data_IF_649643997405
#
_entry.id   IF_649643997405
#
_cell.length_a   1.000
_cell.length_b   1.000
_cell.length_c   1.000
_cell.angle_alpha   90.00
_cell.angle_beta   90.00
_cell.angle_gamma   90.00
#
_symmetry.space_group_name_H-M   'P 1'
#
loop_
_entity.id
_entity.type
_entity.pdbx_description
1 polymer ?
#
# COMPACT_ATOMS: atom_id res chain seq x y z
N UNK A 1 8.90 10.49 2.96
CA UNK A 1 7.96 10.55 1.92
C UNK A 1 9.39 11.43 0.53
N UNK A 2 9.11 11.08 -0.40
CA UNK A 2 9.71 11.19 -1.63
C UNK A 2 9.37 12.59 -2.58
N UNK A 3 9.51 13.74 -2.78
CA UNK A 3 8.99 14.15 -3.93
C UNK A 3 9.48 13.83 -5.45
N UNK A 4 8.19 13.76 -5.94
CA UNK A 4 7.94 13.59 -7.64
C UNK A 4 7.74 15.08 -8.22
N UNK A 5 8.76 15.64 -8.51
CA UNK A 5 8.16 16.79 -9.58
C UNK A 5 7.00 17.07 -10.66
N UNK A 6 7.63 15.99 -11.39
CA UNK A 6 7.13 16.13 -12.87
C UNK A 6 5.36 15.61 -12.43
N UNK A 7 4.57 14.69 -11.59
CA UNK A 7 3.53 14.78 -11.43
C UNK A 7 2.78 15.89 -10.02
N UNK A 8 3.77 16.25 -9.89
CA UNK A 8 3.31 16.94 -8.42
C UNK A 8 3.27 16.30 -7.03
N UNK A 9 3.66 15.37 -6.97
CA UNK A 9 2.95 15.00 -5.68
C UNK A 9 4.41 14.36 -4.58
N UNK A 10 3.84 14.21 -3.47
CA UNK A 10 4.80 13.32 -2.34
C UNK A 10 4.57 11.63 -2.54
N UNK A 11 5.27 10.74 -2.57
CA UNK A 11 5.10 9.51 -2.51
C UNK A 11 5.43 8.80 -1.17
N UNK A 12 5.46 7.76 -0.72
CA UNK A 12 5.81 6.65 0.55
C UNK A 12 7.44 6.47 0.09
N UNK A 13 8.62 6.55 0.89
CA UNK A 13 9.41 6.43 1.10
C UNK A 13 10.17 4.60 0.82
N UNK A 14 8.95 3.95 1.11
CA UNK A 14 8.74 2.45 1.05
C UNK A 14 7.72 2.32 1.16
N UNK A 15 6.92 0.81 1.68
CA UNK A 15 5.63 0.70 1.66
C UNK A 15 4.67 0.83 3.08
N UNK A 16 4.08 0.95 3.13
CA UNK A 16 3.39 0.98 4.80
C UNK A 16 3.50 -0.22 5.76
N UNK A 17 4.49 0.34 6.64
CA UNK A 17 4.97 -1.06 7.87
C UNK A 17 3.66 -1.02 8.88
N UNK A 18 3.56 -2.39 9.48
CA UNK A 18 3.04 -2.91 10.62
C UNK A 18 2.97 -1.55 11.61
N UNK A 19 4.19 -1.29 12.28
CA UNK A 19 4.20 -0.19 13.08
C UNK A 19 3.28 1.20 12.32
N UNK A 20 3.13 1.14 11.21
CA UNK A 20 2.08 2.29 10.99
C UNK A 20 0.45 2.07 10.59
N UNK A 21 0.15 0.75 10.18
CA UNK A 21 -1.02 0.44 9.94
C UNK A 21 -1.40 0.06 11.06
N UNK A 22 -0.54 -0.50 12.16
CA UNK A 22 -1.37 -1.01 13.33
C UNK A 22 -1.76 0.38 14.18
N UNK A 23 -1.48 1.78 14.11
CA UNK A 23 -1.85 3.16 14.39
C UNK A 23 -3.49 3.27 13.98
N UNK A 24 -3.12 3.00 13.17
CA UNK A 24 -4.78 3.41 12.18
C UNK A 24 -5.85 1.88 12.86
N UNK A 25 -5.63 0.84 13.18
CA UNK A 25 -6.05 -0.39 13.76
C UNK A 25 -6.19 -0.11 14.80
N UNK A 26 -5.32 0.84 15.88
CA UNK A 26 -5.67 0.60 17.06
C UNK A 26 -6.52 2.44 17.41
N UNK A 27 -6.56 3.01 16.44
CA UNK A 27 -7.37 4.40 16.71
C UNK A 27 -8.31 4.50 17.16
N UNK A 28 -8.46 4.96 18.40
CA UNK A 28 -10.06 5.13 18.67
C UNK A 28 -10.64 6.08 18.04
N UNK A 29 -11.71 6.43 17.07
CA UNK A 29 -12.27 7.67 16.64
C UNK A 29 -13.37 8.65 17.86
N UNK A 30 -12.84 9.02 18.72
CA UNK A 30 -13.30 9.99 19.86
C UNK A 30 -14.21 10.92 19.55
N UNK A 31 -14.18 11.21 17.90
CA UNK A 31 -15.38 12.42 17.55
C UNK A 31 -15.78 12.53 16.70
N UNK A 32 -17.06 12.93 16.38
CA UNK A 32 -18.19 12.57 15.26
C UNK A 32 -18.65 11.88 14.49
N UNK A 33 -19.80 10.88 14.28
CA UNK A 33 -20.02 10.06 13.98
C UNK A 33 -20.80 11.73 12.50
N UNK A 34 -20.58 11.60 11.58
CA UNK A 34 -21.10 12.71 10.30
C UNK A 34 -22.48 12.68 10.44
N UNK A 35 -23.43 13.95 10.54
CA UNK A 35 -24.70 14.02 10.58
C UNK A 35 -25.39 13.11 9.69
N UNK A 36 -26.15 12.26 9.56
CA UNK A 36 -26.74 11.08 8.82
C UNK A 36 -26.21 10.01 8.22
N UNK A 37 -25.04 9.12 9.33
CA UNK A 37 -24.33 8.40 9.30
C UNK A 37 -24.61 7.54 10.19
N UNK A 38 -24.96 6.16 10.17
CA UNK A 38 -25.38 5.43 10.77
C UNK A 38 -24.01 4.78 12.28
N UNK A 39 -23.31 4.87 11.17
CA UNK A 39 -21.60 4.04 11.67
C UNK A 39 -20.57 4.31 10.65
N UNK A 40 -19.05 4.80 11.14
CA UNK A 40 -17.84 4.70 10.95
C UNK A 40 -17.50 3.13 10.54
N UNK A 41 -17.13 2.64 10.04
CA UNK A 41 -16.41 1.45 9.99
C UNK A 41 -14.98 1.01 10.10
N UNK A 42 -14.18 0.19 10.50
CA UNK A 42 -12.86 0.35 10.56
C UNK A 42 -12.74 -1.51 10.75
N UNK A 43 -11.29 -2.00 10.15
CA UNK A 43 -10.48 -3.05 10.35
C UNK A 43 -10.84 -3.36 11.43
N UNK A 44 -11.40 -4.34 12.01
CA UNK A 44 -10.74 -4.93 13.55
C UNK A 44 -9.62 -5.25 13.26
N UNK A 45 -8.67 -4.97 14.92
CA UNK A 45 -7.49 -5.47 14.88
C UNK A 45 -7.47 -6.89 14.34
N UNK A 46 -6.57 -7.57 13.46
CA UNK A 46 -6.85 -8.86 13.12
C UNK A 46 -5.80 -9.37 14.22
N UNK A 47 -7.34 -9.94 15.23
CA UNK A 47 -6.86 -10.74 16.63
C UNK A 47 -7.19 -11.96 16.77
N UNK A 48 -7.64 -12.90 15.63
CA UNK A 48 -8.27 -14.20 16.13
C UNK A 48 -8.29 -14.90 14.82
N UNK A 49 -7.51 -14.85 13.83
CA UNK A 49 -6.76 -15.90 12.77
C UNK A 49 -5.77 -15.93 12.33
N UNK A 50 -4.92 -16.51 13.19
CA UNK A 50 -3.33 -17.06 13.03
C UNK A 50 -2.93 -15.50 13.34
N UNK A 51 -1.17 -15.48 13.45
CA UNK A 51 -0.24 -14.15 13.61
C UNK A 51 -0.67 -12.90 11.94
N UNK A 52 -1.09 -12.08 12.55
CA UNK A 52 -1.69 -10.98 10.91
C UNK A 52 -0.25 -11.37 10.32
N UNK A 53 1.02 -11.11 10.85
CA UNK A 53 2.15 -10.89 10.55
C UNK A 53 2.65 -12.44 9.70
N UNK A 54 1.80 -13.39 10.03
CA UNK A 54 2.51 -14.60 9.26
C UNK A 54 3.31 -15.27 10.07
N UNK A 55 3.76 -14.77 11.46
CA UNK A 55 4.89 -15.66 12.27
C UNK A 55 6.40 -14.79 11.20
N UNK A 56 5.76 -14.32 10.60
CA UNK A 56 7.03 -13.40 10.37
C UNK A 56 7.65 -11.85 11.04
N UNK A 57 6.95 -11.41 11.70
CA UNK A 57 7.05 -9.88 12.75
C UNK A 57 6.61 -9.16 11.93
N UNK A 58 5.97 -8.56 12.96
CA UNK A 58 5.42 -7.16 12.50
C UNK A 58 6.57 -6.22 12.82
N UNK A 59 6.22 -4.65 13.53
CA UNK A 59 7.62 -3.58 13.51
C UNK A 59 7.75 -2.78 11.72
N UNK A 60 8.89 -2.92 11.16
CA UNK A 60 9.22 -2.30 10.06
C UNK A 60 9.10 -2.94 8.95
N UNK A 61 8.65 -4.69 9.00
CA UNK A 61 8.37 -5.25 7.81
C UNK A 61 6.64 -4.33 7.15
N UNK A 62 6.79 -4.50 5.83
CA UNK A 62 5.02 -3.55 4.73
C UNK A 62 4.07 -4.72 5.80
N UNK A 63 2.70 -3.97 6.46
CA UNK A 63 2.12 -4.77 6.46
C UNK A 63 1.22 -5.05 5.39
N UNK A 64 1.09 -6.57 5.35
CA UNK A 64 0.24 -7.64 4.80
C UNK A 64 -0.64 -8.30 4.59
N UNK A 65 -1.58 -8.66 3.58
CA UNK A 65 -2.91 -9.42 3.39
C UNK A 65 -4.10 -8.17 3.56
N UNK A 66 -3.63 -6.77 3.62
CA UNK A 66 -4.46 -5.89 3.64
C UNK A 66 -5.11 -5.87 2.37
N UNK A 67 -6.85 -5.15 2.37
CA UNK A 67 -7.19 -5.46 1.27
C UNK A 67 -7.40 -3.87 1.01
N UNK A 68 -7.64 -3.67 -0.51
CA UNK A 68 -7.52 -2.69 -1.29
C UNK A 68 -8.67 -1.35 -0.81
N UNK A 69 -10.25 -2.16 -0.32
CA UNK A 69 -10.40 -0.92 0.58
C UNK A 69 -9.97 -0.59 2.12
N UNK A 70 -9.04 -1.14 2.73
CA UNK A 70 -8.05 -1.30 4.11
C UNK A 70 -7.30 0.05 3.44
N UNK A 71 -6.47 -0.33 2.64
CA UNK A 71 -5.84 0.96 1.69
C UNK A 71 -5.94 2.24 1.79
N UNK A 72 -7.20 1.92 1.34
CA UNK A 72 -7.84 3.21 1.08
C UNK A 72 -8.16 4.12 2.25
N UNK A 73 -8.81 3.25 3.25
CA UNK A 73 -9.55 3.87 4.39
C UNK A 73 -8.08 4.34 5.40
N UNK A 74 -7.24 3.57 5.42
CA UNK A 74 -5.67 4.04 6.06
C UNK A 74 -5.30 5.17 4.90
N UNK A 75 -5.16 5.79 4.29
CA UNK A 75 -5.18 6.56 3.40
C UNK A 75 -6.18 8.01 4.08
N UNK A 76 -7.40 7.85 3.94
CA UNK A 76 -8.21 8.51 4.81
C UNK A 76 -8.17 8.85 5.62
N UNK A 77 -8.15 8.20 6.66
CA UNK A 77 -7.49 8.25 8.15
C UNK A 77 -6.33 8.97 8.30
N UNK A 78 -5.19 8.99 7.90
CA UNK A 78 -4.00 9.48 7.45
C UNK A 78 -4.35 10.91 7.29
N UNK A 79 -5.44 11.61 5.97
CA UNK A 79 -5.27 12.39 5.70
C UNK A 79 -6.16 13.13 6.64
N UNK A 80 -7.12 12.56 7.45
CA UNK A 80 -7.88 13.33 8.86
C UNK A 80 -7.36 13.69 9.73
N UNK A 81 -6.08 13.21 10.44
CA UNK A 81 -5.56 12.73 11.31
C UNK A 81 -4.33 14.32 11.44
N UNK A 82 -4.05 14.40 10.14
CA UNK A 82 -2.57 15.03 9.52
C UNK A 82 -3.15 16.43 9.02
N UNK A 83 -4.14 16.72 8.52
CA UNK A 83 -4.91 17.70 7.69
C UNK A 83 -4.36 17.72 6.36
N UNK A 84 -4.01 16.86 5.76
CA UNK A 84 -3.31 16.84 4.91
C UNK A 84 -4.30 15.59 3.37
N UNK A 85 -3.58 16.01 2.23
CA UNK A 85 -4.28 14.71 1.72
C UNK A 85 -3.67 13.86 1.18
N UNK A 86 -3.80 12.61 1.56
CA UNK A 86 -3.38 11.50 0.99
C UNK A 86 -4.41 10.39 0.74
N UNK A 87 -3.76 9.75 -0.25
CA UNK A 87 -4.49 8.34 -1.27
C UNK A 87 -3.29 7.12 -1.54
N UNK A 88 -3.82 6.19 -2.29
CA UNK A 88 -3.21 5.08 -3.06
C UNK A 88 -2.68 5.95 -4.31
N UNK A 89 -1.11 5.92 -4.84
CA UNK A 89 -0.95 6.29 -6.07
C UNK A 89 -1.71 5.78 -7.20
N UNK A 90 -1.98 6.46 -8.32
CA UNK A 90 -2.18 5.84 -9.70
C UNK A 90 -1.44 4.83 -9.92
N UNK A 91 -2.08 4.48 -10.96
CA UNK A 91 -0.67 2.93 -11.71
C UNK A 91 0.30 4.41 -12.58
N UNK A 92 -0.36 5.57 -13.43
CA UNK A 92 0.89 6.43 -13.68
C UNK A 92 1.94 7.02 -12.68
N UNK A 93 1.05 7.61 -11.64
CA UNK A 93 1.89 7.92 -10.74
C UNK A 93 2.78 7.00 -10.06
N UNK A 94 2.74 5.52 -9.22
CA UNK A 94 3.48 4.73 -9.40
C UNK A 94 4.65 4.23 -10.42
N UNK A 95 4.67 4.22 -11.77
CA UNK A 95 5.25 3.71 -12.96
C UNK A 95 6.28 5.26 -12.89
N UNK A 96 5.69 6.21 -12.95
CA UNK A 96 6.46 7.53 -12.69
C UNK A 96 7.52 7.48 -11.56
N UNK A 97 6.69 7.15 -10.38
CA UNK A 97 8.52 7.32 -9.56
C UNK A 97 8.82 6.02 -9.40
N UNK A 98 8.30 4.61 -10.03
CA UNK A 98 9.10 3.55 -10.11
C UNK A 98 10.22 3.84 -11.19
N UNK A 99 9.73 4.93 -12.10
CA UNK A 99 11.37 4.97 -13.12
C UNK A 99 11.73 3.49 -14.21
N UNK A 100 13.24 3.44 -13.94
CA UNK A 100 13.52 2.39 -14.86
C UNK A 100 13.15 1.03 -13.06
N UNK A 101 13.15 1.63 -12.25
CA UNK A 101 13.00 0.27 -11.33
C UNK A 101 14.17 0.51 -10.14
N UNK A 102 15.07 0.26 -10.59
CA UNK A 102 16.69 -0.13 -10.25
C UNK A 102 17.57 0.68 -11.08
N UNK A 103 19.22 0.35 -10.76
CA UNK A 103 20.47 0.79 -11.34
C UNK A 103 21.26 -0.70 -11.00
N UNK A 104 21.44 -1.50 -11.85
CA UNK A 104 22.34 -2.67 -11.50
C UNK A 104 21.08 -3.86 -11.36
N UNK A 105 21.89 -5.09 -10.77
CA UNK A 105 21.19 -6.02 -10.42
C UNK A 105 20.04 -6.00 -10.00
N UNK A 106 18.90 -7.35 -10.25
CA UNK A 106 17.97 -7.39 -9.64
C UNK A 106 18.04 -7.16 -7.82
N UNK A 107 18.80 -8.19 -7.13
CA UNK A 107 19.01 -8.64 -6.36
C UNK A 107 19.78 -7.59 -5.31
N UNK A 108 20.31 -6.66 -6.06
CA UNK A 108 20.66 -5.35 -4.83
C UNK A 108 19.31 -4.31 -4.66
N UNK A 109 18.11 -4.63 -5.15
CA UNK A 109 17.37 -3.45 -5.07
C UNK A 109 16.00 -4.47 -5.07
N UNK A 110 16.00 -5.46 -5.03
CA UNK A 110 14.68 -5.96 -4.64
C UNK A 110 15.13 -7.16 -3.55
N UNK A 111 13.33 -7.57 -3.15
CA UNK A 111 13.48 -9.35 -2.20
C UNK A 111 12.26 -9.66 -3.14
N UNK A 112 12.86 -10.77 -3.49
CA UNK A 112 12.22 -11.55 -4.79
C UNK A 112 12.12 -13.13 -4.47
N UNK A 113 11.42 -14.33 -5.36
CA UNK A 113 12.09 -15.55 -4.73
C UNK A 113 12.50 -16.36 -4.28
N UNK A 114 13.92 -15.67 -4.77
CA UNK A 114 14.77 -16.44 -4.77
C UNK A 114 15.60 -15.99 -3.61
N UNK A 115 15.72 -15.10 -3.29
CA UNK A 115 16.37 -13.95 -2.04
C UNK A 115 15.77 -13.95 -0.78
N UNK A 116 14.50 -13.80 -1.31
CA UNK A 116 13.09 -13.36 -0.29
C UNK A 116 13.31 -14.24 1.34
N UNK A 117 13.87 -15.47 1.32
CA UNK A 117 13.76 -16.28 2.66
C UNK A 117 12.47 -16.98 2.48
N UNK A 118 11.71 -16.63 1.01
CA UNK A 118 10.08 -17.09 1.64
C UNK A 118 8.95 -16.16 2.24
N UNK A 119 9.55 -14.78 2.72
CA UNK A 119 9.26 -14.32 3.53
C UNK A 119 8.89 -12.68 3.25
N UNK A 120 8.25 -11.61 3.58
CA UNK A 120 8.38 -10.38 3.18
C UNK A 120 10.00 -9.81 3.63
N UNK A 121 10.98 -8.47 3.81
CA UNK A 121 11.75 -8.27 4.34
C UNK A 121 11.30 -6.77 4.93
N UNK A 122 11.86 -6.38 6.00
CA UNK A 122 12.27 -4.96 6.52
C UNK A 122 12.48 -4.13 5.67
N UNK A 123 11.26 -3.03 5.75
CA UNK A 123 11.61 -1.93 4.22
C UNK A 123 12.91 -1.06 4.14
N UNK A 124 13.37 -1.07 3.30
CA UNK A 124 14.63 0.06 2.59
C UNK A 124 15.82 -0.51 3.03
N UNK A 125 16.09 -2.06 3.19
CA UNK A 125 16.67 -2.55 3.34
C UNK A 125 17.92 -3.15 1.91
N UNK A 126 16.98 -3.39 0.98
CA UNK A 126 17.70 -2.67 -0.24
C UNK A 126 18.33 -1.41 -0.39
N UNK A 127 19.03 -1.25 -1.76
CA UNK A 127 19.47 0.24 -2.45
C UNK A 127 18.23 0.64 -3.22
N UNK A 128 18.20 1.96 -3.01
CA UNK A 128 17.10 2.52 -3.43
C UNK A 128 17.36 3.15 -4.81
N UNK A 129 15.78 3.20 -5.73
CA UNK A 129 15.76 3.76 -7.00
C UNK A 129 16.50 5.03 -7.28
N UNK A 130 17.12 5.43 -8.36
CA UNK A 130 17.38 7.26 -8.81
C UNK A 130 16.93 8.19 -7.86
N UNK A 131 15.13 8.38 -7.20
CA UNK A 131 14.60 9.18 -6.47
C UNK A 131 14.66 8.99 -4.78
N UNK A 132 15.40 7.88 -4.64
CA UNK A 132 15.76 7.47 -2.75
C UNK A 132 14.26 6.64 -2.73
N UNK A 133 13.38 5.99 -3.40
CA UNK A 133 12.32 4.88 -3.20
C UNK A 133 13.14 3.91 -3.07
N UNK A 134 12.45 3.27 -1.95
CA UNK A 134 13.39 1.65 -1.62
C UNK A 134 11.78 0.90 -2.24
N UNK A 135 12.36 -0.45 -2.42
CA UNK A 135 11.71 -1.35 -2.55
C UNK A 135 9.86 -1.42 -3.53
N UNK A 136 10.72 -0.59 -4.62
CA UNK A 136 9.45 -0.50 -5.72
C UNK A 136 9.67 -1.62 -6.30
N UNK A 137 10.85 -1.77 -5.99
CA UNK A 137 10.25 -3.85 -6.72
C UNK A 137 10.94 -4.64 -5.86
N UNK A 138 9.62 -5.99 -5.69
CA UNK A 138 9.81 -6.83 -4.66
C UNK A 138 8.95 -6.57 -3.47
N UNK A 139 9.57 -7.44 -2.92
CA UNK A 139 9.02 -7.43 -1.10
C UNK A 139 7.09 -7.63 -1.71
N UNK A 140 6.35 -6.55 -1.91
CA UNK A 140 4.99 -6.79 -2.09
C UNK A 140 4.69 -5.78 -3.06
N UNK A 141 3.80 -6.71 -3.77
CA UNK A 141 2.42 -6.07 -4.92
C UNK A 141 1.82 -4.97 -4.15
N UNK A 142 2.09 -3.77 -5.30
CA UNK A 142 1.53 -2.60 -4.41
C UNK A 142 0.21 -2.24 -4.80
N UNK A 143 -0.79 -2.19 -4.28
CA UNK A 143 -2.17 -1.53 -4.91
C UNK A 143 -1.97 0.19 -5.16
N UNK A 144 -2.35 0.00 -6.83
CA UNK A 144 -2.41 1.44 -6.93
C UNK A 144 -4.01 1.85 -6.88
N UNK A 145 -4.58 2.96 -6.93
CA UNK A 145 -5.79 3.83 -6.91
C UNK A 145 -6.98 3.76 -8.58
N UNK A 146 -5.59 3.41 -9.01
CA UNK A 146 -6.49 2.79 -10.90
C UNK A 146 -6.95 1.13 -10.40
N UNK A 147 -7.84 1.22 -11.05
CA UNK A 147 -8.31 -0.24 -11.70
C UNK A 147 -7.33 -0.70 -12.76
N UNK A 148 -7.56 -2.08 -12.61
CA UNK A 148 -6.17 -2.85 -13.66
C UNK A 148 -7.46 -2.66 -14.89
N UNK A 149 -8.81 -3.26 -15.23
CA UNK A 149 -9.18 -2.70 -16.59
C UNK A 149 -10.71 -1.96 -15.79
N UNK A 150 -10.87 -1.01 -16.79
CA UNK A 150 -12.18 -0.20 -16.41
C UNK A 150 -13.66 -0.57 -16.95
N UNK A 151 -13.51 -1.94 -17.45
CA UNK A 151 -14.75 -2.37 -17.32
C UNK A 151 -15.13 -2.82 -16.42
N UNK A 152 -13.83 -2.98 -14.77
CA UNK A 152 -14.33 -3.68 -13.72
C UNK A 152 -13.78 -2.64 -12.95
N UNK A 153 -13.80 -1.63 -12.87
CA UNK A 153 -13.35 -0.37 -11.53
C UNK A 153 -13.32 -0.75 -10.02
N UNK A 154 -13.64 -1.88 -9.69
CA UNK A 154 -13.44 -2.02 -8.81
C UNK A 154 -12.47 -3.10 -7.91
N UNK A 155 -11.84 -3.41 -9.34
CA UNK A 155 -10.24 -3.96 -9.46
C UNK A 155 -8.90 -3.26 -9.16
N UNK A 156 -8.39 -3.06 -8.27
CA UNK A 156 -6.79 -2.39 -8.58
C UNK A 156 -5.94 -3.00 -9.25
N UNK A 157 -5.24 -2.71 -9.71
CA UNK A 157 -4.14 -3.11 -10.33
C UNK A 157 -3.04 -2.68 -9.32
N UNK A 158 -2.33 -4.22 -9.50
CA UNK A 158 -0.87 -4.24 -8.84
C UNK A 158 -0.04 -3.94 -9.41
N UNK A 159 1.45 -3.67 -8.81
CA UNK A 159 2.87 -3.13 -9.04
C UNK A 159 3.68 -3.93 -8.75
N UNK A 160 4.96 -4.09 -9.32
CA UNK A 160 5.97 -4.30 -8.77
C UNK A 160 6.89 -5.42 -8.46
N UNK A 161 5.68 -6.65 -8.69
CA UNK A 161 6.12 -7.76 -8.20
C UNK A 161 6.35 -8.08 -6.73
N UNK A 162 6.64 -9.19 -5.84
CA UNK A 162 7.18 -9.13 -4.63
C UNK A 162 7.63 -10.46 -4.54
N UNK A 163 8.25 -10.52 -2.30
CA UNK A 163 8.81 -11.47 -2.15
C UNK A 163 8.92 -12.99 -2.60
N UNK A 164 7.65 -13.33 -3.17
CA UNK A 164 7.65 -14.59 -3.61
C UNK A 164 7.68 -15.02 -5.79
N UNK A 165 7.62 -14.01 -6.26
CA UNK A 165 7.59 -14.13 -7.24
C UNK A 165 9.00 -14.24 -7.97
N UNK A 166 9.06 -14.96 -9.21
CA UNK A 166 10.33 -14.96 -10.03
C UNK A 166 11.08 -13.82 -10.51
N UNK A 167 12.07 -13.70 -10.79
CA UNK A 167 13.03 -12.55 -11.14
C UNK A 167 12.53 -11.57 -12.29
N UNK A 168 11.44 -12.48 -13.45
CA UNK A 168 11.23 -12.44 -14.50
C UNK A 168 9.42 -11.24 -13.93
N UNK A 169 8.96 -11.61 -13.05
CA UNK A 169 7.84 -10.97 -13.11
C UNK A 169 8.02 -9.54 -11.82
N UNK A 170 9.20 -9.32 -11.38
CA UNK A 170 9.99 -8.17 -10.77
C UNK A 170 10.30 -7.06 -11.59
N UNK A 171 9.49 -6.04 -12.18
CA UNK A 171 9.71 -5.43 -13.10
C UNK A 171 8.56 -3.92 -13.12
N UNK A 172 9.16 -3.00 -13.48
CA UNK A 172 8.09 -1.96 -13.40
C UNK A 172 7.37 -2.14 -14.32
N UNK A 173 6.66 -2.82 -15.28
CA UNK A 173 6.14 -2.93 -16.09
C UNK A 173 4.79 -3.97 -15.95
N UNK A 174 5.64 -4.91 -15.16
CA UNK A 174 4.73 -5.77 -14.70
C UNK A 174 3.01 -5.47 -14.05
N UNK A 175 1.87 -5.88 -14.31
CA UNK A 175 0.58 -5.56 -13.90
C UNK A 175 -0.17 -7.17 -13.23
N UNK A 176 -0.44 -6.93 -11.94
CA UNK A 176 -1.20 -8.33 -11.04
C UNK A 176 -2.85 -7.96 -11.41
N UNK A 177 -3.40 -8.23 -11.28
CA UNK A 177 -5.09 -8.66 -11.31
C UNK A 177 -4.94 -8.96 -10.02
N UNK A 178 -6.20 -8.36 -8.79
CA UNK A 178 -6.59 -8.74 -7.79
C UNK A 178 -7.33 -10.22 -8.20
N UNK A 179 -6.79 -11.63 -7.52
CA UNK A 179 -7.49 -12.62 -7.55
C UNK A 179 -8.82 -12.94 -6.73
N UNK A 180 -9.61 -13.35 -7.04
CA UNK A 180 -10.49 -13.65 -5.89
C UNK A 180 -10.62 -14.53 -5.15
N UNK A 181 -9.53 -15.73 -5.43
CA UNK A 181 -9.26 -16.96 -4.91
C UNK A 181 -9.22 -16.64 -3.57
N UNK A 182 -7.95 -15.33 -3.47
CA UNK A 182 -7.03 -14.99 -2.44
C UNK A 182 -8.22 -14.36 -1.43
N UNK A 183 -9.64 -14.25 -1.15
CA UNK A 183 -10.38 -14.22 -0.19
C UNK A 183 -11.23 -15.49 0.05
N UNK A 184 -10.92 -16.89 -0.70
CA UNK A 184 -11.44 -17.83 -0.14
C UNK A 184 -11.72 -18.85 0.89
N UNK A 185 -11.03 -18.48 1.82
CA UNK A 185 -10.49 -18.85 2.85
C UNK A 185 -10.86 -17.95 3.95
N UNK A 186 -11.52 -16.92 3.68
CA UNK A 186 -12.31 -16.13 4.65
C UNK A 186 -13.66 -17.23 5.34
N UNK A 187 -13.40 -17.31 6.76
CA UNK A 187 -14.72 -17.85 7.14
C UNK A 187 -15.70 -16.85 6.99
N UNK A 188 -16.11 -16.06 7.04
CA UNK A 188 -16.85 -14.80 6.79
C UNK A 188 -18.01 -15.01 5.59
N UNK A 189 -19.21 -14.69 6.43
CA UNK A 189 -19.99 -14.55 5.14
C UNK A 189 -20.92 -13.52 4.89
N UNK A 190 -20.87 -12.27 4.10
CA UNK A 190 -20.23 -12.32 2.94
C UNK A 190 -18.37 -12.34 3.51
N UNK A 191 -17.28 -12.12 2.55
CA UNK A 191 -15.92 -12.12 2.84
C UNK A 191 -15.59 -10.79 3.43
N UNK A 192 -14.59 -10.85 4.62
CA UNK A 192 -14.69 -9.29 5.09
C UNK A 192 -14.32 -8.31 3.95
N UNK A 193 -14.01 -7.03 4.30
CA UNK A 193 -13.96 -6.02 3.34
C UNK A 193 -12.24 -5.43 3.72
N UNK A 194 -11.71 -6.36 4.60
CA UNK A 194 -10.63 -5.49 5.58
C UNK A 194 -9.00 -6.61 5.23
N UNK A 195 -9.12 -7.54 5.02
CA UNK A 195 -8.12 -8.37 4.98
C UNK A 195 -8.30 -9.67 3.73
N UNK A 196 -7.07 -9.82 3.42
CA UNK A 196 -7.21 -10.87 2.28
C UNK A 196 -6.24 -11.75 2.80
N UNK A 197 -7.13 -13.47 3.32
CA UNK A 197 -6.23 -14.45 3.84
C UNK A 197 -5.16 -14.79 3.28
N UNK A 198 -5.01 -14.90 1.91
CA UNK A 198 -4.32 -16.05 0.50
C UNK A 198 -3.31 -14.10 0.58
N UNK A 199 -3.18 -13.01 0.86
CA UNK A 199 -2.50 -11.88 -0.08
C UNK A 199 -1.60 -11.02 0.97
N UNK A 200 -0.66 -12.66 1.64
CA UNK A 200 0.41 -12.27 2.10
C UNK A 200 1.54 -11.97 1.14
N UNK A 201 1.34 -11.50 -0.10
CA UNK A 201 2.32 -10.58 -1.20
C UNK A 201 1.97 -9.59 -1.69
N UNK A 202 0.33 -9.14 -0.92
CA UNK A 202 -0.28 -7.67 -1.21
C UNK A 202 0.09 -6.24 0.06
N UNK A 203 0.52 -5.23 -0.17
CA UNK A 203 0.33 -4.28 0.57
C UNK A 203 0.30 -2.72 -0.39
N UNK A 204 1.07 -1.87 -0.01
CA UNK A 204 0.50 -0.44 -0.52
C UNK A 204 1.14 0.57 -0.21
N UNK A 205 2.01 1.42 -0.70
CA UNK A 205 2.26 2.76 0.11
C UNK A 205 1.85 4.19 -0.35
N UNK A 206 1.56 5.19 0.16
CA UNK A 206 1.04 6.25 0.04
C UNK A 206 1.42 7.44 -0.54
N UNK A 207 0.49 8.10 -1.53
CA UNK A 207 1.03 9.49 -2.14
C UNK A 207 0.47 10.28 -1.09
N UNK A 208 0.24 12.05 -1.48
CA UNK A 208 0.64 12.82 -0.56
C UNK A 208 0.11 14.29 -1.74
N UNK A 209 -0.95 14.88 -1.86
CA UNK A 209 -1.04 16.55 -2.62
C UNK A 209 -0.13 16.87 -2.33
N UNK A 210 0.21 18.02 -2.82
CA UNK A 210 0.80 19.62 -2.63
C UNK A 210 -0.01 20.29 -1.46
N UNK A 211 0.23 20.55 -0.62
CA UNK A 211 -0.56 21.69 0.04
C UNK A 211 -1.18 22.43 -0.96
N UNK A 212 -2.16 23.18 -1.11
CA UNK A 212 -2.74 24.12 -2.10
C UNK A 212 -2.08 25.48 -1.25
N UNK A 213 -1.35 26.35 -2.09
CA UNK A 213 -1.26 27.73 -1.24
C UNK A 213 -2.58 27.55 -0.83
N UNK A 214 -2.81 28.97 0.15
CA UNK A 214 -3.50 29.62 1.05
C UNK A 214 -4.47 30.34 0.02
N UNK A 215 -5.19 30.34 -0.93
CA UNK A 215 -5.60 31.40 -1.73
C UNK A 215 -6.14 32.62 -0.82
N UNK A 216 -4.85 33.82 -1.27
CA UNK A 216 -4.99 35.10 -0.12
C UNK A 216 -6.40 35.18 0.19
N UNK A 217 -7.00 35.65 1.32
CA UNK A 217 -8.46 36.28 1.72
C UNK A 217 -7.79 37.85 1.47
N UNK A 218 -8.31 38.08 0.17
CA UNK A 218 -8.21 39.61 -0.02
C UNK A 218 -8.72 40.34 0.96
N UNK A 219 -8.47 40.83 2.15
CA UNK A 219 -9.41 41.20 3.11
C UNK A 219 -9.41 42.90 2.15
N UNK A 220 -10.60 43.17 1.75
CA UNK A 220 -11.65 44.36 1.45
C UNK A 220 -12.58 45.15 2.52
#
# INVERSE_FOLDING_TARGET
MVWVPEGEYWIGRHEVTWDEFLLYCDFEETEAVPPGVDAVTKPSKPLDVEPYDRDWGGGRRPAVGVSWNAAKQYCRWLSLNTGRSYRLPTEDEWTQACGDGRSGPLEEHAWFAANSGGMTQEVGRKAPNRRGLHDMLGNLWEYCLSPYDEADPKRAVLRGGSWKDDADRVTPEERLRFDNDWVLRDPAMPPGVWWVPDGDHLGFRVVRSPEKAAEGVSRR
#
